data_IF_503740809438
#
_entry.id   IF_503740809438
#
_cell.length_a   1.000
_cell.length_b   1.000
_cell.length_c   1.000
_cell.angle_alpha   90.00
_cell.angle_beta   90.00
_cell.angle_gamma   90.00
#
_symmetry.space_group_name_H-M   'P 1'
#
loop_
_entity.id
_entity.type
_entity.pdbx_description
1 polymer ?
#
# COMPACT_ATOMS: atom_id res chain seq x y z
N UNK A 1 5.95 -5.74 10.48
CA UNK A 1 5.81 -6.86 11.05
C UNK A 1 4.98 -7.71 10.57
N UNK A 2 5.41 -9.17 11.08
CA UNK A 2 4.94 -10.15 10.50
C UNK A 2 3.56 -10.31 11.60
N UNK A 3 2.73 -10.57 10.68
CA UNK A 3 1.13 -10.67 10.95
C UNK A 3 0.25 -9.51 11.37
N UNK A 4 1.33 -8.42 10.36
CA UNK A 4 0.04 -7.05 10.81
C UNK A 4 -0.93 -7.32 9.71
N UNK A 5 -1.14 -7.98 8.89
CA UNK A 5 -1.75 -7.85 7.75
C UNK A 5 -3.62 -8.41 8.94
N UNK A 6 -3.18 -10.29 9.36
CA UNK A 6 -4.56 -10.05 10.08
C UNK A 6 -5.16 -9.22 11.34
N UNK A 7 -3.73 -8.44 11.54
CA UNK A 7 -4.31 -8.06 12.40
C UNK A 7 -5.11 -6.85 12.06
N UNK A 8 -4.68 -6.02 10.68
CA UNK A 8 -5.68 -5.10 10.23
C UNK A 8 -7.07 -5.29 9.76
N UNK A 9 -7.49 -6.93 9.42
CA UNK A 9 -8.10 -7.36 9.34
C UNK A 9 -9.32 -7.54 10.29
N UNK A 10 -8.68 -8.11 11.11
CA UNK A 10 -9.48 -8.10 12.89
C UNK A 10 -9.86 -6.82 12.69
N UNK A 11 -9.12 -5.67 13.02
CA UNK A 11 -9.56 -4.47 13.32
C UNK A 11 -10.62 -3.63 12.09
N UNK A 12 -10.11 -4.15 10.93
CA UNK A 12 -11.39 -3.37 9.74
C UNK A 12 -12.61 -4.30 10.12
N UNK A 13 -12.88 -5.48 10.22
CA UNK A 13 -14.14 -6.33 11.18
C UNK A 13 -14.29 -5.61 12.09
N UNK A 14 -13.93 -5.28 13.05
CA UNK A 14 -14.11 -4.96 14.53
C UNK A 14 -14.87 -3.26 14.47
N UNK A 15 -14.57 -2.54 13.24
CA UNK A 15 -15.00 -1.58 13.21
C UNK A 15 -16.08 -1.32 11.84
N UNK A 16 -16.17 -2.11 11.18
CA UNK A 16 -16.90 -2.16 10.46
C UNK A 16 -18.47 -2.69 11.37
N UNK A 17 -17.94 -3.70 12.00
CA UNK A 17 -19.42 -4.32 12.80
C UNK A 17 -19.76 -3.45 13.50
N UNK A 18 -18.91 -2.15 14.62
CA UNK A 18 -19.08 -1.49 15.09
C UNK A 18 -20.06 -0.18 14.36
N UNK A 19 -20.16 -0.25 12.99
CA UNK A 19 -20.58 0.41 11.99
C UNK A 19 -20.06 1.73 11.32
N UNK A 20 -19.13 1.31 10.92
CA UNK A 20 -17.90 2.35 10.21
C UNK A 20 -18.46 2.18 9.44
N UNK A 21 -18.30 3.77 8.44
CA UNK A 21 -19.08 3.89 7.09
C UNK A 21 -17.79 3.91 6.00
N UNK A 22 -16.69 4.33 6.33
CA UNK A 22 -15.45 4.56 5.64
C UNK A 22 -14.35 4.14 6.49
N UNK A 23 -13.14 4.19 5.91
CA UNK A 23 -12.18 3.39 5.90
C UNK A 23 -10.54 4.85 5.97
N UNK A 24 -10.39 4.80 6.71
CA UNK A 24 -8.62 5.61 6.58
C UNK A 24 -7.77 4.84 7.15
N UNK A 25 -6.88 4.79 6.04
CA UNK A 25 -6.04 3.81 6.34
C UNK A 25 -4.55 4.99 6.20
N UNK A 26 -3.51 4.63 7.44
CA UNK A 26 -2.67 5.54 7.70
C UNK A 26 -1.40 5.06 7.45
N UNK A 27 -0.73 5.08 6.41
CA UNK A 27 0.32 4.63 5.90
C UNK A 27 1.81 5.83 5.89
N UNK A 28 1.38 7.06 6.25
CA UNK A 28 2.39 8.37 6.57
C UNK A 28 3.59 7.34 7.19
N UNK A 29 4.84 8.11 7.12
CA UNK A 29 6.02 7.44 7.56
C UNK A 29 5.99 5.91 7.83
N UNK A 30 5.57 5.13 7.19
CA UNK A 30 5.32 4.03 7.32
C UNK A 30 6.26 3.55 6.08
N UNK A 31 7.84 2.91 6.49
CA UNK A 31 8.83 2.24 5.15
C UNK A 31 8.72 0.97 4.85
N UNK A 32 7.48 0.48 4.92
CA UNK A 32 6.69 -0.94 4.73
C UNK A 32 7.57 -2.02 5.45
N UNK A 33 7.53 -3.41 4.93
CA UNK A 33 7.98 -4.39 5.23
C UNK A 33 7.99 -5.92 4.52
N UNK A 34 7.22 -6.63 5.15
CA UNK A 34 6.89 -7.93 4.29
C UNK A 34 5.71 -8.07 3.53
N UNK A 35 5.89 -7.83 1.87
CA UNK A 35 5.61 -8.21 0.68
C UNK A 35 4.05 -8.49 1.08
N UNK A 36 4.11 -10.07 1.85
CA UNK A 36 3.06 -11.09 2.00
C UNK A 36 1.93 -9.79 3.01
N UNK A 37 2.51 -8.68 3.94
CA UNK A 37 1.81 -8.57 4.50
C UNK A 37 0.51 -7.36 3.89
N UNK A 38 1.43 -6.95 2.51
CA UNK A 38 0.09 -6.34 1.71
C UNK A 38 -0.31 -7.01 1.06
N UNK A 39 0.40 -8.24 0.31
CA UNK A 39 -0.94 -9.10 -0.10
C UNK A 39 -1.59 -9.39 0.87
N UNK A 40 -1.72 -10.08 2.10
CA UNK A 40 -2.89 -10.19 3.05
C UNK A 40 -3.99 -9.11 3.15
N UNK A 41 -3.62 -7.27 3.18
CA UNK A 41 -4.06 -6.87 3.28
C UNK A 41 -5.11 -6.51 1.93
N UNK A 42 -4.67 -6.61 1.07
CA UNK A 42 -4.99 -5.97 -0.63
C UNK A 42 -6.34 -7.34 -0.75
N UNK A 43 -5.84 -8.85 -0.23
CA UNK A 43 -6.76 -9.49 -0.32
C UNK A 43 -8.40 -9.59 0.75
N UNK A 44 -7.95 -8.77 1.37
CA UNK A 44 -8.98 -8.40 2.29
C UNK A 44 -10.01 -7.08 1.84
N UNK A 45 -9.48 -6.22 1.17
CA UNK A 45 -9.92 -5.02 0.62
C UNK A 45 -10.47 -4.96 -0.85
N UNK A 46 -9.75 -5.83 -1.65
CA UNK A 46 -9.89 -5.88 -3.27
C UNK A 46 -10.59 -6.93 -4.13
N UNK A 47 -11.47 -6.99 -4.70
CA UNK A 47 -11.74 -8.09 -5.65
C UNK A 47 -10.95 -9.27 -6.20
N UNK A 48 -11.35 -10.55 -5.70
CA UNK A 48 -10.51 -11.36 -6.29
C UNK A 48 -10.53 -11.34 -7.61
N UNK A 49 -9.02 -11.38 -8.29
CA UNK A 49 -8.44 -11.56 -9.59
C UNK A 49 -8.16 -10.16 -9.34
N UNK A 50 -7.97 -9.42 -8.60
CA UNK A 50 -7.27 -7.73 -8.61
C UNK A 50 -5.73 -7.94 -8.46
N UNK A 51 -5.30 -7.03 -9.31
CA UNK A 51 -3.57 -7.21 -9.49
C UNK A 51 -2.95 -6.68 -8.51
N UNK A 52 -2.14 -6.83 -7.63
CA UNK A 52 -1.39 -6.22 -6.57
C UNK A 52 -0.18 -5.86 -7.10
N UNK A 53 0.34 -6.29 -7.71
CA UNK A 53 1.60 -5.99 -7.91
C UNK A 53 2.57 -7.20 -9.12
N UNK A 54 3.42 -6.65 -9.79
CA UNK A 54 4.15 -7.72 -10.54
C UNK A 54 5.77 -7.30 -10.42
N UNK A 55 6.25 -8.15 -10.18
CA UNK A 55 7.84 -8.07 -10.13
C UNK A 55 8.24 -8.85 -11.73
N UNK A 56 9.75 -8.16 -12.13
CA UNK A 56 10.72 -8.29 -13.18
C UNK A 56 12.37 -9.26 -12.67
N UNK A 57 12.61 -10.00 -12.76
CA UNK A 57 13.73 -10.08 -12.76
C UNK A 57 15.08 -9.91 -13.41
N UNK A 58 15.82 -9.87 -13.56
CA UNK A 58 17.69 -9.55 -14.35
C UNK A 58 17.07 -10.08 -15.53
N UNK A 59 16.81 -11.60 -15.56
CA UNK A 59 16.36 -12.13 -17.37
C UNK A 59 15.36 -12.00 -17.45
N UNK A 60 14.35 -10.80 -17.15
CA UNK A 60 13.10 -10.60 -18.02
C UNK A 60 11.93 -11.24 -17.49
N UNK A 61 11.88 -11.98 -16.65
CA UNK A 61 10.66 -13.22 -16.07
C UNK A 61 10.01 -12.51 -15.10
N UNK A 62 8.65 -12.21 -15.68
CA UNK A 62 7.27 -11.19 -15.15
C UNK A 62 6.67 -12.46 -13.83
N UNK A 63 6.84 -11.77 -12.69
CA UNK A 63 5.69 -12.90 -12.08
C UNK A 63 4.44 -11.80 -11.59
N UNK A 64 3.62 -11.96 -11.52
CA UNK A 64 1.87 -11.07 -11.47
C UNK A 64 1.25 -11.64 -10.09
N UNK A 65 1.52 -10.81 -8.86
CA UNK A 65 0.44 -10.96 -8.10
C UNK A 65 -0.83 -10.78 -8.07
N UNK A 66 -1.64 -11.86 -7.82
CA UNK A 66 -3.33 -10.69 -7.75
C UNK A 66 -3.79 -11.47 -6.52
N UNK A 67 -5.13 -11.00 -6.02
CA UNK A 67 -6.16 -11.30 -4.97
C UNK A 67 -6.66 -12.57 -5.27
N UNK A 68 -6.54 -13.65 -3.91
CA UNK A 68 -7.32 -14.96 -4.48
C UNK A 68 -8.17 -15.28 -3.44
N UNK A 69 -8.74 -14.09 -2.94
CA UNK A 69 -10.34 -13.90 -2.11
C UNK A 69 -11.14 -12.98 -2.68
N UNK A 70 -12.71 -12.77 -2.40
CA UNK A 70 -13.23 -11.36 -2.52
C UNK A 70 -12.61 -10.34 -1.42
N UNK A 71 -12.80 -9.42 -1.31
CA UNK A 71 -12.77 -8.85 -0.46
C UNK A 71 -13.67 -8.57 0.42
N UNK A 72 -13.32 -8.56 1.72
CA UNK A 72 -14.17 -8.66 3.14
C UNK A 72 -15.44 -6.69 2.91
N UNK A 73 -14.86 -5.74 2.37
CA UNK A 73 -15.52 -4.66 2.56
C UNK A 73 -15.56 -4.02 1.49
N UNK A 74 -16.98 -3.18 1.12
CA UNK A 74 -17.20 -2.38 0.30
C UNK A 74 -17.48 -1.10 0.73
N UNK A 75 -16.81 -0.74 1.62
CA UNK A 75 -17.00 0.78 2.70
C UNK A 75 -16.24 1.18 1.93
N UNK A 76 -16.03 2.79 1.82
CA UNK A 76 -14.77 4.04 0.96
C UNK A 76 -13.85 3.75 1.64
N UNK A 77 -12.70 3.25 0.94
CA UNK A 77 -11.18 3.82 1.64
C UNK A 77 -10.70 5.30 1.00
N UNK A 78 -9.82 6.04 1.94
CA UNK A 78 -8.45 6.50 1.61
C UNK A 78 -7.37 6.22 2.63
N UNK A 79 -6.61 6.38 1.74
CA UNK A 79 -4.82 5.89 2.30
C UNK A 79 -4.29 7.53 2.52
N UNK A 80 -3.55 7.73 3.55
CA UNK A 80 -2.67 8.50 3.34
C UNK A 80 -1.28 8.33 3.11
N UNK A 81 -0.69 9.09 2.81
CA UNK A 81 0.49 8.76 2.49
C UNK A 81 1.60 9.94 2.43
N UNK A 82 2.93 9.62 2.65
CA UNK A 82 3.85 10.66 2.35
C UNK A 82 5.17 10.12 2.15
N UNK A 83 6.24 11.35 1.76
CA UNK A 83 7.42 11.19 1.54
C UNK A 83 8.36 9.83 1.92
N UNK A 84 7.83 9.03 3.22
CA UNK A 84 8.43 7.98 4.16
C UNK A 84 7.70 7.13 3.77
N UNK A 85 6.58 6.98 2.96
CA UNK A 85 5.77 5.77 3.04
C UNK A 85 6.38 4.95 1.91
N UNK A 86 7.09 4.00 2.02
CA UNK A 86 8.15 2.78 0.87
C UNK A 86 7.79 1.90 0.76
N UNK A 87 7.84 0.78 -0.13
CA UNK A 87 8.44 -0.60 -0.14
C UNK A 87 6.67 -1.34 -0.35
N UNK A 88 6.39 -2.09 0.72
CA UNK A 88 5.29 -2.74 0.89
C UNK A 88 4.49 -1.78 0.97
N UNK A 89 4.34 -1.04 1.67
CA UNK A 89 3.14 0.04 1.76
C UNK A 89 3.13 1.20 0.30
N UNK A 90 3.68 0.87 -0.57
CA UNK A 90 3.84 1.40 -1.75
C UNK A 90 2.51 0.49 -2.65
N UNK A 91 3.25 -0.71 -2.80
CA UNK A 91 2.93 -2.15 -3.05
C UNK A 91 1.15 -1.46 -2.73
N UNK A 92 1.10 -1.67 -1.40
CA UNK A 92 -0.23 -1.31 -0.81
C UNK A 92 -1.43 -0.17 -1.58
N UNK A 93 -0.56 0.91 -1.12
CA UNK A 93 -1.17 2.08 -1.62
C UNK A 93 -1.32 2.48 -3.45
N UNK A 94 -0.71 1.74 -4.02
CA UNK A 94 -0.42 1.29 -5.78
C UNK A 94 -1.79 0.20 -5.97
N UNK A 95 -1.85 -0.88 -5.20
CA UNK A 95 -3.20 -1.48 -5.39
C UNK A 95 -4.58 -1.48 -5.04
N UNK A 96 -4.74 -0.32 -4.18
CA UNK A 96 -5.91 0.47 -3.68
C UNK A 96 -6.41 1.48 -5.07
N UNK A 97 -5.37 2.20 -5.48
CA UNK A 97 -5.57 3.53 -6.24
C UNK A 97 -6.08 2.96 -7.70
N UNK A 98 -4.71 1.71 -8.05
CA UNK A 98 -4.97 1.85 -9.47
C UNK A 98 -6.25 0.47 -9.80
N UNK A 99 -6.85 -0.29 -8.74
CA UNK A 99 -7.80 -0.91 -9.25
C UNK A 99 -9.22 -0.10 -8.67
N UNK A 100 -9.04 1.10 -8.55
CA UNK A 100 -10.10 1.93 -7.86
C UNK A 100 -10.93 1.74 -6.99
N UNK A 101 -10.16 1.47 -5.70
CA UNK A 101 -10.98 0.63 -4.97
C UNK A 101 -10.82 1.97 -3.45
N UNK A 102 -10.45 2.92 -3.72
CA UNK A 102 -9.98 4.10 -3.02
C UNK A 102 -9.17 5.10 -3.16
N UNK A 103 -8.54 5.90 -2.40
CA UNK A 103 -8.03 7.60 -3.01
C UNK A 103 -6.79 7.39 -2.39
N UNK A 104 -5.62 7.85 -2.46
CA UNK A 104 -4.73 8.55 -1.63
C UNK A 104 -4.53 10.05 -1.60
N UNK A 105 -4.39 10.00 -0.51
CA UNK A 105 -4.36 12.00 0.18
C UNK A 105 -3.10 11.62 1.21
N UNK A 106 -2.07 13.00 0.41
CA UNK A 106 -0.57 13.75 1.31
C UNK A 106 -0.25 14.00 0.10
N UNK A 107 1.14 13.35 0.63
CA UNK A 107 2.53 13.80 -0.49
C UNK A 107 2.95 12.57 -1.32
N UNK A 108 3.58 12.90 -2.70
CA UNK A 108 4.19 11.67 -3.09
C UNK A 108 4.87 10.86 -2.48
N UNK A 109 4.57 9.80 -2.24
CA UNK A 109 5.89 8.18 -1.80
C UNK A 109 7.02 8.14 -2.08
N UNK A 110 7.84 7.48 -1.48
CA UNK A 110 9.67 7.56 -1.60
C UNK A 110 10.08 6.94 -2.83
N UNK A 111 9.24 6.13 -3.40
CA UNK A 111 9.66 5.22 -5.09
C UNK A 111 10.70 3.88 -4.26
N UNK A 112 10.60 3.32 -3.84
CA UNK A 112 11.63 2.03 -3.22
C UNK A 112 10.83 0.79 -3.99
N UNK A 113 11.12 0.93 -5.41
CA UNK A 113 10.69 0.01 -6.16
C UNK A 113 11.33 -1.72 -6.18
N UNK A 114 12.32 -2.09 -5.63
CA UNK A 114 13.32 -2.98 -5.57
C UNK A 114 12.83 -4.07 -4.81
N UNK A 115 12.54 -5.19 -4.95
CA UNK A 115 12.71 -6.55 -4.08
C UNK A 115 14.17 -7.01 -3.70
N UNK A 116 14.79 -7.21 -1.89
CA UNK A 116 16.24 -7.57 -1.71
C UNK A 116 15.83 -9.21 -0.68
N UNK A 117 17.05 -9.67 -1.53
CA UNK A 117 16.84 -11.13 -0.89
C UNK A 117 18.44 -10.44 0.56
N UNK A 118 18.38 -11.24 1.39
CA UNK A 118 19.61 -11.36 2.15
C UNK A 118 19.88 -13.24 1.93
N UNK A 119 21.23 -13.23 2.02
CA UNK A 119 21.80 -14.41 1.63
C UNK A 119 22.85 -14.26 2.91
N UNK A 120 22.24 -15.81 3.90
CA UNK A 120 23.47 -15.80 5.04
C UNK A 120 24.38 -16.20 4.73
N UNK A 121 25.80 -16.11 5.35
CA UNK A 121 26.93 -17.08 5.24
C UNK A 121 27.01 -17.87 6.48
N UNK A 122 28.29 -18.92 6.60
CA UNK A 122 28.35 -19.62 7.06
C UNK A 122 28.91 -19.34 8.81
N UNK A 123 29.92 -18.13 8.48
CA UNK A 123 30.80 -17.42 8.96
C UNK A 123 29.99 -16.46 10.00
N UNK A 124 28.09 -16.53 9.63
CA UNK A 124 27.65 -15.04 10.31
C UNK A 124 27.61 -13.81 9.48
N UNK A 125 28.57 -13.52 8.43
CA UNK A 125 28.19 -12.76 7.33
C UNK A 125 26.59 -12.60 6.57
N UNK A 126 26.35 -11.62 6.34
CA UNK A 126 25.28 -11.78 5.49
C UNK A 126 25.41 -10.73 4.07
N UNK A 127 25.15 -11.06 2.93
CA UNK A 127 25.10 -10.65 1.41
C UNK A 127 23.15 -9.60 1.24
N UNK A 128 23.22 -8.96 1.22
CA UNK A 128 22.02 -8.13 0.58
C UNK A 128 21.76 -7.71 -0.75
N UNK A 129 20.89 -8.13 -1.42
CA UNK A 129 21.32 -8.40 -2.93
C UNK A 129 20.07 -8.27 -3.65
N UNK A 130 19.32 -6.80 -4.56
CA UNK A 130 18.44 -6.80 -5.33
C UNK A 130 18.14 -7.90 -6.24
N UNK A 131 16.88 -8.17 -6.39
CA UNK A 131 16.94 -9.58 -7.27
C UNK A 131 15.70 -9.51 -8.12
N UNK A 132 14.88 -8.69 -8.08
CA UNK A 132 13.45 -8.05 -8.72
C UNK A 132 13.39 -6.98 -8.60
N UNK A 133 12.58 -6.02 -9.46
CA UNK A 133 11.94 -4.84 -9.34
C UNK A 133 10.47 -4.83 -9.24
N UNK A 134 9.76 -4.24 -8.49
CA UNK A 134 8.33 -4.14 -8.46
C UNK A 134 7.33 -3.11 -9.73
N UNK A 135 6.49 -3.10 -9.80
CA UNK A 135 5.13 -2.73 -10.97
C UNK A 135 4.66 -2.51 -10.16
N UNK A 136 3.74 -1.64 -10.24
CA UNK A 136 2.45 -1.28 -9.88
C UNK A 136 1.22 -2.14 -10.83
N UNK A 137 -0.03 -2.25 -10.25
CA UNK A 137 -1.41 -2.73 -11.35
C UNK A 137 -1.24 -2.41 -12.73
N UNK A 138 -1.21 -1.21 -12.55
CA UNK A 138 -1.00 -0.63 -14.28
C UNK A 138 0.23 -0.65 -15.15
N UNK A 139 1.32 -1.65 -14.31
CA UNK A 139 2.84 -1.66 -14.64
C UNK A 139 3.68 -0.89 -14.78
N UNK A 140 3.76 0.49 -13.77
CA UNK A 140 4.08 1.50 -13.79
C UNK A 140 5.71 1.25 -13.06
N UNK A 141 6.60 1.58 -12.91
CA UNK A 141 7.82 1.50 -11.95
C UNK A 141 7.86 2.57 -11.33
N UNK A 142 7.80 2.10 -9.63
CA UNK A 142 7.93 3.53 -8.38
C UNK A 142 9.31 3.76 -7.99
N UNK A 143 10.31 2.79 -8.77
CA UNK A 143 11.17 2.83 -8.31
C UNK A 143 12.16 4.64 -8.71
N UNK A 144 12.89 4.80 -7.54
CA UNK A 144 13.21 6.57 -7.57
C UNK A 144 11.66 7.66 -7.96
N UNK A 145 10.18 6.67 -8.37
CA UNK A 145 9.54 7.76 -8.70
C UNK A 145 8.55 8.32 -7.85
N UNK A 146 8.32 7.17 -7.32
CA UNK A 146 7.13 6.87 -6.12
C UNK A 146 5.72 7.25 -6.97
N UNK A 147 4.95 7.31 -6.01
CA UNK A 147 3.20 6.83 -5.89
C UNK A 147 2.85 8.42 -5.69
N UNK A 148 1.77 9.24 -6.92
CA UNK A 148 1.53 10.33 -6.46
C UNK A 148 -0.01 9.84 -6.23
N UNK A 149 -0.29 10.96 -4.98
CA UNK A 149 -1.66 11.19 -4.47
C UNK A 149 -2.70 11.18 -5.46
N UNK A 150 -3.86 11.10 -5.25
CA UNK A 150 -5.16 11.18 -6.20
C UNK A 150 -5.50 12.65 -5.73
N UNK A 151 -5.20 13.39 -4.44
CA UNK A 151 -5.33 14.59 -3.39
C UNK A 151 -4.21 14.90 -2.75
N UNK A 152 -3.16 15.82 -3.69
CA UNK A 152 -2.25 16.24 -2.82
C UNK A 152 -2.40 17.56 -1.80
N UNK A 153 -2.09 17.01 -0.45
CA UNK A 153 -2.19 18.53 0.63
C UNK A 153 -0.81 17.84 1.26
N UNK A 154 -0.47 19.21 1.66
CA UNK A 154 0.70 19.67 1.75
C UNK A 154 0.47 19.46 3.58
N UNK A 155 1.38 19.47 4.61
CA UNK A 155 1.02 19.81 6.04
C UNK A 155 1.96 21.32 5.96
N UNK A 156 0.90 22.30 6.45
CA UNK A 156 1.35 23.90 6.42
C UNK A 156 1.13 23.95 8.02
N UNK A 157 0.59 23.15 8.66
CA UNK A 157 0.76 23.67 9.72
C UNK A 157 0.46 23.14 11.13
N UNK A 158 -0.20 22.90 12.55
CA UNK A 158 0.18 21.92 13.49
C UNK A 158 -1.46 21.30 13.44
N UNK A 159 -1.94 21.66 12.53
CA UNK A 159 -3.17 20.41 12.19
C UNK A 159 -3.07 19.34 10.96
N UNK A 160 -3.73 18.28 11.25
CA UNK A 160 -3.65 17.11 10.44
C UNK A 160 -4.41 17.39 8.84
N UNK A 161 -3.94 18.23 8.51
CA UNK A 161 -4.87 18.65 7.07
C UNK A 161 -4.72 17.71 6.12
N UNK A 162 -4.06 16.79 5.90
CA UNK A 162 -4.07 15.34 5.69
C UNK A 162 -5.62 14.36 5.69
N UNK A 163 -5.49 14.41 7.44
CA UNK A 163 -6.49 13.37 7.90
C UNK A 163 -7.79 14.13 7.49
N UNK A 164 -7.94 15.52 7.93
CA UNK A 164 -8.88 15.90 8.00
C UNK A 164 -9.73 16.17 6.06
N UNK A 165 -8.66 16.33 5.24
CA UNK A 165 -8.87 16.49 3.85
C UNK A 165 -9.92 14.77 3.45
N UNK A 166 -9.30 13.87 3.86
CA UNK A 166 -9.60 12.71 3.51
C UNK A 166 -10.91 12.58 4.47
N UNK A 167 -11.11 12.69 5.60
CA UNK A 167 -12.69 12.61 5.97
C UNK A 167 -13.60 13.42 5.20
N UNK A 168 -13.23 14.54 4.80
CA UNK A 168 -13.81 15.20 3.37
C UNK A 168 -14.53 14.77 2.15
N UNK A 169 -13.58 13.94 1.66
CA UNK A 169 -13.54 13.19 0.59
C UNK A 169 -14.43 12.15 0.61
N UNK A 170 -14.33 11.08 1.92
CA UNK A 170 -15.24 10.10 2.32
C UNK A 170 -16.27 10.52 2.80
N UNK A 171 -16.85 12.14 2.92
CA UNK A 171 -18.15 12.13 3.40
C UNK A 171 -18.83 12.97 2.49
N UNK A 172 -18.09 12.69 1.08
CA UNK A 172 -19.12 13.66 0.10
C UNK A 172 -18.55 15.25 0.80
N UNK A 173 -18.88 15.98 1.32
CA UNK A 173 -18.51 17.46 1.93
C UNK A 173 -17.81 17.87 1.03
N UNK A 174 -17.13 17.26 -0.67
CA UNK A 174 -16.06 18.58 -1.29
C UNK A 174 -17.27 19.68 -1.56
N UNK A 175 -17.82 21.06 -0.67
CA UNK A 175 -18.38 22.09 -1.61
C UNK A 175 -17.45 22.66 -2.71
#
# INVERSE_FOLDING_TARGET
NDGCGEKFIQHMNDLTDSGAKSLIIDLRSNGGGLTKEAETIANALLPKGSVVYSTKNKAGKTDVIKTKSEGNTTIPIAVLVDGNTASASEILSAAIKENGRGVLVGAKTFGKGLVQTVFNFTDGSALKVTIEQYFTPDGNDINKLGIQPDYPVELKTSADEQLDYAKTVLTGKDN
#
